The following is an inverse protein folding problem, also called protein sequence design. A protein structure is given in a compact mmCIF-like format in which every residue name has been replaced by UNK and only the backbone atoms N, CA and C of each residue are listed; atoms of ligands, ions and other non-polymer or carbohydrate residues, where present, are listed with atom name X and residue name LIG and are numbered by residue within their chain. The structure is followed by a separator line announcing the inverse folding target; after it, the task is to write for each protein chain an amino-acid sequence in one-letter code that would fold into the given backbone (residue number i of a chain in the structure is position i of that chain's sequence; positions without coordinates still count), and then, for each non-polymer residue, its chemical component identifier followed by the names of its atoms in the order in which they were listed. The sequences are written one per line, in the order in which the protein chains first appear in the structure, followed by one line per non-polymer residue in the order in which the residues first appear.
data_IF_140133603021
#
_entry.id   IF_140133603021
#
_cell.length_a   1.000
_cell.length_b   1.000
_cell.length_c   1.000
_cell.angle_alpha   90.00
_cell.angle_beta   90.00
_cell.angle_gamma   90.00
#
_symmetry.space_group_name_H-M   'P 1'
#
loop_
_entity.id
_entity.type
_entity.pdbx_description
1 polymer ?
#
# COMPACT_ATOMS: atom_id res chain seq x y z
N UNK A 1 2.36 6.15 12.01
CA UNK A 1 1.63 4.68 12.83
C UNK A 1 2.17 3.54 11.70
N UNK A 2 2.50 2.45 12.84
CA UNK A 2 2.81 1.69 12.06
C UNK A 2 1.53 0.37 12.07
N UNK A 3 1.95 -0.63 11.47
CA UNK A 3 0.72 -2.07 11.34
C UNK A 3 1.54 -2.93 11.79
N UNK A 4 1.12 -3.58 12.40
CA UNK A 4 1.41 -4.98 12.56
C UNK A 4 1.61 -6.28 11.56
N UNK A 5 2.39 -6.99 11.46
CA UNK A 5 2.31 -7.80 10.28
C UNK A 5 1.56 -8.98 10.21
N UNK A 6 1.77 -9.50 11.58
CA UNK A 6 0.86 -10.42 12.25
C UNK A 6 -0.31 -10.40 12.45
N UNK A 7 -1.03 -9.16 13.13
CA UNK A 7 -2.57 -9.11 13.36
C UNK A 7 -3.24 -7.81 12.80
N UNK A 8 -2.37 -7.16 11.81
CA UNK A 8 -2.79 -6.09 11.33
C UNK A 8 -3.23 -4.92 11.84
N UNK A 9 -3.00 -5.19 13.24
CA UNK A 9 -2.97 -3.58 14.58
C UNK A 9 -2.53 -2.77 14.77
N UNK A 10 -3.06 -1.80 14.40
CA UNK A 10 -2.20 -0.20 14.09
C UNK A 10 -1.48 0.16 15.63
N UNK A 11 -0.51 0.57 15.79
CA UNK A 11 0.18 1.21 16.70
C UNK A 11 1.02 2.79 16.41
N UNK A 12 0.89 3.20 17.91
CA UNK A 12 2.46 4.21 17.27
C UNK A 12 3.55 3.84 18.65
N UNK A 13 4.87 3.68 18.31
CA UNK A 13 5.88 4.08 19.18
C UNK A 13 6.61 5.33 19.23
N UNK A 14 7.00 5.72 20.30
CA UNK A 14 7.55 6.80 20.64
C UNK A 14 8.53 6.69 21.55
N UNK A 15 9.88 7.18 21.94
CA UNK A 15 11.19 6.98 22.45
C UNK A 15 10.94 7.70 23.67
N UNK A 16 11.04 7.47 24.75
CA UNK A 16 10.96 8.13 25.67
C UNK A 16 12.03 8.25 26.71
N UNK A 17 12.66 9.18 27.27
CA UNK A 17 14.03 9.55 28.08
C UNK A 17 14.98 10.05 27.54
N UNK A 18 16.17 10.67 28.41
CA UNK A 18 17.33 11.11 28.11
C UNK A 18 18.13 10.04 27.71
N UNK A 19 19.11 10.36 26.41
CA UNK A 19 20.00 9.86 25.71
C UNK A 19 21.38 10.29 27.17
N UNK A 20 21.51 8.87 27.39
CA UNK A 20 22.91 8.64 28.46
C UNK A 20 23.82 7.82 27.61
N UNK A 21 25.33 8.66 27.49
CA UNK A 21 26.57 7.99 26.94
C UNK A 21 27.01 6.62 28.13
N UNK A 22 27.02 5.16 27.37
CA UNK A 22 27.59 4.32 27.98
C UNK A 22 26.82 3.35 28.45
N UNK A 23 25.53 3.93 28.71
CA UNK A 23 24.50 3.08 29.46
C UNK A 23 23.29 2.43 28.67
N UNK A 24 23.51 1.87 27.38
CA UNK A 24 22.62 1.21 26.40
C UNK A 24 22.09 0.07 26.80
N UNK A 25 20.68 -0.38 27.05
CA UNK A 25 20.33 -1.63 27.22
C UNK A 25 19.56 -1.95 26.04
N UNK A 26 19.15 -3.56 25.61
CA UNK A 26 18.41 -3.86 24.88
C UNK A 26 16.87 -3.55 25.08
N UNK A 27 16.43 -2.95 24.61
CA UNK A 27 14.88 -2.76 24.65
C UNK A 27 14.06 -3.25 23.61
N UNK A 28 13.26 -4.24 24.00
CA UNK A 28 12.36 -4.72 22.82
C UNK A 28 11.38 -3.97 22.52
N UNK A 29 10.82 -3.37 21.48
CA UNK A 29 9.13 -3.33 21.05
C UNK A 29 7.83 -4.66 20.35
N UNK A 30 7.57 -4.36 21.59
CA UNK A 30 6.52 -5.98 21.13
C UNK A 30 4.74 -5.07 20.65
N UNK A 31 4.14 -5.62 19.98
CA UNK A 31 2.89 -5.48 19.08
C UNK A 31 2.10 -5.48 20.60
N UNK A 32 1.06 -4.28 20.78
CA UNK A 32 -0.23 -4.40 21.98
C UNK A 32 -0.81 -4.82 21.73
N UNK A 33 -0.89 -5.59 20.75
CA UNK A 33 -2.28 -6.41 20.03
C UNK A 33 -2.17 -7.96 20.02
N UNK A 34 -1.01 -8.25 19.65
CA UNK A 34 -0.91 -10.05 19.82
C UNK A 34 0.47 -10.24 20.43
N UNK A 35 1.10 -9.21 21.32
CA UNK A 35 2.69 -9.70 21.62
C UNK A 35 3.77 -9.83 21.21
N UNK A 36 3.72 -9.34 19.66
CA UNK A 36 4.54 -10.19 18.78
C UNK A 36 5.63 -8.90 19.03
N UNK A 37 6.94 -9.88 19.01
CA UNK A 37 8.48 -9.13 18.61
C UNK A 37 8.59 -8.31 17.47
N UNK A 38 8.45 -7.21 17.31
CA UNK A 38 8.77 -6.27 16.11
C UNK A 38 9.83 -6.09 15.43
N UNK A 39 10.67 -5.32 16.96
CA UNK A 39 12.23 -5.02 16.81
C UNK A 39 12.56 -4.99 18.43
N UNK A 40 14.56 -5.42 18.08
CA UNK A 40 14.81 -4.87 19.47
C UNK A 40 16.04 -3.67 19.40
N UNK A 41 16.11 -3.01 20.18
CA UNK A 41 16.82 -2.14 19.59
C UNK A 41 18.62 -1.78 21.08
N UNK A 42 19.20 -1.26 20.60
CA UNK A 42 20.09 -1.09 21.79
C UNK A 42 20.13 0.34 22.34
N UNK A 43 19.73 0.71 23.15
CA UNK A 43 18.80 2.14 23.58
C UNK A 43 19.23 3.05 24.89
N UNK A 44 19.47 3.94 25.11
CA UNK A 44 19.11 4.31 26.46
C UNK A 44 18.16 4.99 26.73
N UNK A 45 17.39 4.95 26.14
CA UNK A 45 15.71 5.61 26.01
C UNK A 45 14.56 3.98 25.73
N UNK A 46 13.76 4.26 26.51
CA UNK A 46 12.17 3.44 26.42
C UNK A 46 11.29 3.73 25.73
N UNK A 47 10.99 2.59 24.80
CA UNK A 47 9.74 2.87 24.00
C UNK A 47 8.58 2.03 24.42
N UNK A 48 7.78 4.21 24.33
CA UNK A 48 6.19 3.45 24.56
C UNK A 48 5.09 3.15 23.62
N UNK A 49 5.07 2.22 23.94
CA UNK A 49 3.91 1.51 22.32
C UNK A 49 2.64 1.94 22.87
N UNK A 50 1.68 2.02 22.46
CA UNK A 50 0.15 2.79 22.56
C UNK A 50 -0.80 2.13 21.16
N UNK A 51 -1.97 1.45 21.32
CA UNK A 51 -2.69 0.99 20.66
C UNK A 51 -3.40 2.07 19.92
N UNK A 52 -3.23 2.35 18.86
CA UNK A 52 -4.05 2.98 17.91
C UNK A 52 -5.32 3.79 18.43
N UNK A 53 -5.89 4.76 18.19
CA UNK A 53 -7.86 4.83 18.76
C UNK A 53 -8.08 4.71 17.94
N UNK A 54 -9.71 4.14 17.70
CA UNK A 54 -10.19 3.85 16.69
C UNK A 54 -9.99 5.13 15.76
N UNK A 55 -10.53 6.64 16.33
CA UNK A 55 -10.05 7.95 15.58
C UNK A 55 -8.82 8.18 15.18
N UNK A 56 -7.59 7.90 15.48
CA UNK A 56 -6.74 7.32 14.55
C UNK A 56 -6.30 6.59 13.69
N UNK A 57 -6.98 5.56 13.90
CA UNK A 57 -6.85 4.36 12.84
C UNK A 57 -7.76 5.01 11.49
N UNK A 58 -8.82 5.93 11.66
CA UNK A 58 -9.66 6.40 11.12
C UNK A 58 -8.77 7.32 10.05
N UNK A 59 -8.20 8.30 10.66
CA UNK A 59 -7.44 9.51 10.18
C UNK A 59 -6.14 8.42 9.40
N UNK A 60 -5.32 7.83 9.82
CA UNK A 60 -4.67 6.95 8.95
C UNK A 60 -5.05 6.34 8.16
N UNK A 61 -6.18 5.46 7.42
CA UNK A 61 -6.79 5.21 6.78
C UNK A 61 -7.48 6.23 5.28
N UNK A 62 -7.84 6.96 5.79
CA UNK A 62 -8.70 8.29 5.27
C UNK A 62 -6.77 8.74 4.31
N UNK A 63 -5.75 9.15 4.99
CA UNK A 63 -4.33 9.13 4.77
C UNK A 63 -3.82 8.31 3.95
N UNK A 64 -4.45 6.72 3.80
CA UNK A 64 -3.59 5.84 2.79
C UNK A 64 -4.71 6.26 1.35
N UNK A 65 -6.30 6.30 1.76
CA UNK A 65 -6.75 6.46 0.65
C UNK A 65 -6.82 8.00 -0.63
N UNK A 66 -6.14 9.00 0.39
CA UNK A 66 -6.14 10.53 -0.35
C UNK A 66 -4.64 10.20 -1.07
N UNK A 67 -3.89 9.24 -1.01
CA UNK A 67 -3.20 8.86 -1.90
C UNK A 67 -3.62 8.29 -3.21
N UNK A 68 -4.48 8.60 -3.73
CA UNK A 68 -5.14 7.98 -4.62
C UNK A 68 -4.31 7.66 -6.11
N UNK A 69 -4.20 5.89 -5.86
CA UNK A 69 -3.65 5.28 -6.69
C UNK A 69 -3.81 5.77 -8.02
N UNK A 70 -2.53 6.35 -8.86
CA UNK A 70 -2.98 7.22 -10.38
C UNK A 70 -3.16 5.79 -11.29
N UNK A 71 -4.05 6.69 -12.31
CA UNK A 71 -4.75 5.82 -13.29
C UNK A 71 -3.45 5.02 -13.97
N UNK A 72 -3.72 3.57 -14.52
CA UNK A 72 -3.09 2.82 -15.24
C UNK A 72 -3.39 3.24 -16.66
N UNK A 73 -1.64 3.58 -17.11
CA UNK A 73 -1.95 3.32 -18.88
C UNK A 73 -1.50 1.70 -18.89
N UNK A 74 -2.17 0.79 -19.66
CA UNK A 74 -1.89 -0.47 -19.55
C UNK A 74 -1.85 -0.77 -21.33
N UNK A 75 -1.54 -2.01 -21.94
CA UNK A 75 -1.79 -2.44 -23.08
C UNK A 75 -2.27 -3.62 -22.88
N UNK A 76 -3.61 -3.48 -23.62
CA UNK A 76 -4.29 -5.02 -23.33
C UNK A 76 -4.87 -5.98 -24.58
N UNK A 77 -5.04 -7.22 -24.47
CA UNK A 77 -5.39 -8.03 -25.64
C UNK A 77 -6.93 -7.00 -26.23
N UNK A 78 -6.21 -7.01 -27.69
CA UNK A 78 -7.32 -6.93 -28.40
C UNK A 78 -7.97 -7.58 -29.69
N UNK A 79 -7.90 -7.15 -30.70
CA UNK A 79 -8.69 -8.09 -31.76
C UNK A 79 -7.20 -8.46 -32.84
N UNK A 80 -6.58 -10.00 -31.76
CA UNK A 80 -5.71 -10.65 -32.44
C UNK A 80 -5.70 -11.20 -34.00
N UNK A 81 -6.90 -10.74 -34.51
CA UNK A 81 -6.86 -11.07 -35.98
C UNK A 81 -6.99 -10.09 -37.19
N UNK A 82 -6.57 -9.00 -36.47
CA UNK A 82 -6.56 -7.49 -37.27
C UNK A 82 -4.48 -7.67 -37.72
N UNK A 83 -4.71 -6.88 -39.26
CA UNK A 83 -3.33 -7.03 -39.14
C UNK A 83 -2.40 -5.53 -38.63
N UNK A 84 -3.37 -4.62 -38.05
CA UNK A 84 -2.67 -3.61 -37.52
C UNK A 84 -2.40 -3.61 -35.81
N UNK A 85 -0.62 -4.16 -35.63
CA UNK A 85 -0.32 -3.92 -34.25
C UNK A 85 -1.15 -3.11 -32.91
N UNK A 86 -1.56 -2.14 -33.22
CA UNK A 86 -2.16 -0.90 -32.65
C UNK A 86 -3.24 -1.07 -32.14
N UNK A 87 -4.06 -2.21 -32.62
CA UNK A 87 -5.23 -2.98 -33.15
C UNK A 87 -5.41 -4.31 -32.00
N UNK A 88 -4.10 -5.27 -32.10
CA UNK A 88 -4.17 -6.37 -31.97
C UNK A 88 -3.98 -6.26 -29.83
N UNK A 89 -2.99 -5.01 -29.65
CA UNK A 89 -2.60 -4.69 -28.54
C UNK A 89 -3.05 -3.15 -28.07
N UNK A 90 -4.13 -2.60 -27.81
CA UNK A 90 -4.69 -1.56 -28.13
C UNK A 90 -4.29 -0.75 -26.10
N UNK A 91 -4.04 -0.07 -26.17
CA UNK A 91 -3.42 1.15 -24.96
C UNK A 91 -4.60 1.73 -24.40
N UNK A 92 -5.30 1.32 -23.03
CA UNK A 92 -6.30 2.11 -22.45
C UNK A 92 -5.72 2.11 -21.14
N UNK A 93 -6.66 3.12 -20.37
CA UNK A 93 -6.43 3.83 -19.52
C UNK A 93 -7.52 2.88 -18.36
N UNK A 94 -6.38 2.25 -17.17
CA UNK A 94 -8.12 1.89 -16.19
C UNK A 94 -7.38 2.36 -14.74
N UNK A 95 -8.33 2.23 -13.57
CA UNK A 95 -8.15 2.78 -12.63
C UNK A 95 -7.41 1.30 -11.48
N UNK A 96 -6.86 1.90 -10.32
CA UNK A 96 -6.17 0.41 -10.13
C UNK A 96 -7.05 -0.50 -9.21
N UNK A 97 -8.21 -0.34 -8.97
CA UNK A 97 -9.13 -1.03 -8.80
C UNK A 97 -9.35 -2.51 -9.92
N UNK A 98 -9.51 -2.16 -11.13
CA UNK A 98 -9.67 -2.71 -12.60
C UNK A 98 -8.28 -3.36 -12.21
N UNK A 99 -7.34 -2.79 -12.13
CA UNK A 99 -5.72 -3.34 -12.56
C UNK A 99 -5.84 -4.62 -11.87
N UNK A 100 -5.84 -4.27 -10.65
CA UNK A 100 -5.50 -5.17 -9.51
C UNK A 100 -6.53 -6.76 -9.54
N UNK A 101 -8.28 -6.27 -9.94
CA UNK A 101 -9.34 -7.54 -10.30
C UNK A 101 -8.58 -8.37 -11.53
N UNK A 102 -8.09 -7.84 -12.52
CA UNK A 102 -7.46 -8.27 -13.70
C UNK A 102 -5.86 -9.16 -13.98
N UNK A 103 -5.10 -8.65 -13.70
CA UNK A 103 -3.42 -9.09 -12.94
C UNK A 103 -3.15 -10.44 -12.56
N UNK A 104 -4.46 -10.66 -11.86
CA UNK A 104 -4.08 -12.14 -11.36
C UNK A 104 -5.50 -13.03 -12.06
N UNK A 105 -6.50 -12.34 -13.02
CA UNK A 105 -7.35 -13.66 -13.26
C UNK A 105 -7.00 -14.68 -14.05
N UNK A 106 -7.96 -15.77 -14.66
CA UNK A 106 -6.83 -16.71 -14.97
C UNK A 106 -7.01 -16.42 -16.76
N UNK A 107 -8.20 -15.53 -17.17
CA UNK A 107 -7.71 -14.81 -18.51
C UNK A 107 -7.37 -13.50 -18.42
N UNK A 108 -5.99 -13.15 -17.79
CA UNK A 108 -5.56 -11.95 -17.54
C UNK A 108 -5.65 -11.29 -18.74
N UNK A 109 -6.30 -9.97 -19.17
CA UNK A 109 -6.21 -9.63 -20.58
C UNK A 109 -5.24 -8.59 -20.59
N UNK A 110 -4.43 -8.06 -19.22
CA UNK A 110 -3.75 -7.31 -19.28
C UNK A 110 -1.90 -7.65 -19.78
N UNK A 111 -1.20 -7.03 -21.09
CA UNK A 111 -0.24 -7.72 -21.31
C UNK A 111 1.19 -7.08 -20.81
N UNK A 112 0.78 -5.45 -20.66
CA UNK A 112 1.93 -4.75 -19.41
C UNK A 112 1.53 -3.22 -19.54
N UNK A 113 1.99 -2.98 -18.74
CA UNK A 113 1.90 -1.51 -18.02
C UNK A 113 2.94 -0.79 -18.89
N UNK A 114 2.29 0.51 -19.47
CA UNK A 114 2.98 1.26 -19.99
C UNK A 114 3.09 2.65 -19.10
N UNK A 115 2.27 2.88 -17.96
CA UNK A 115 2.51 3.90 -17.19
C UNK A 115 1.47 4.74 -16.32
N UNK A 116 1.29 6.14 -16.44
CA UNK A 116 0.38 7.01 -15.68
C UNK A 116 -0.73 7.26 -16.61
N UNK A 117 -2.11 6.80 -16.69
CA UNK A 117 -3.15 7.00 -17.68
C UNK A 117 -3.16 8.68 -17.33
N UNK A 118 -4.22 9.38 -17.97
CA UNK A 118 -5.06 10.18 -17.64
C UNK A 118 -6.58 10.40 -18.62
N UNK A 119 -7.57 10.39 -18.00
CA UNK A 119 -8.55 10.24 -17.67
C UNK A 119 -9.95 9.15 -17.34
N UNK A 120 -10.44 8.62 -17.82
CA UNK A 120 -11.75 7.95 -16.82
C UNK A 120 -10.71 6.30 -17.14
N UNK A 121 -11.48 5.36 -16.72
CA UNK A 121 -11.12 4.25 -16.45
C UNK A 121 -12.22 3.79 -17.74
N UNK A 122 -11.13 3.48 -19.00
CA UNK A 122 -12.53 2.54 -19.90
C UNK A 122 -12.95 1.13 -19.56
N UNK A 123 -13.24 0.64 -18.67
CA UNK A 123 -13.71 -0.66 -18.07
C UNK A 123 -15.20 -0.35 -17.07
N UNK A 124 -14.24 0.81 -16.10
CA UNK A 124 -15.53 0.74 -15.34
C UNK A 124 -16.12 2.31 -15.71
N UNK A 125 -15.55 3.09 -16.27
CA UNK A 125 -16.23 4.84 -16.21
C UNK A 125 -15.59 5.56 -15.17
N UNK A 126 -14.70 4.59 -13.62
CA UNK A 126 -14.77 5.90 -13.32
C UNK A 126 -13.49 6.66 -13.69
N UNK A 127 -14.06 8.26 -12.96
CA UNK A 127 -12.97 9.64 -13.17
C UNK A 127 -11.64 9.11 -12.36
N UNK A 128 -11.33 10.03 -12.85
CA UNK A 128 -9.91 10.36 -11.42
C UNK A 128 -10.31 11.18 -10.29
N UNK A 129 -10.55 10.69 -9.35
CA UNK A 129 -11.02 11.21 -7.98
C UNK A 129 -9.71 11.83 -7.40
#
# INVERSE_FOLDING_TARGET
MEQCNKCGGLYSVSRIGPVVPGGKEREEVNCPHCDDLKFSEMTSQCFLVCKATDEEVSSWAEMKQSSGKPMLRVVVFGDLSSDRASEQYPTITICPECFEANEHAEDDPIVSVDGVGQGACEWCGAGPT
#
